data_IF_551222666981
#
_entry.id   IF_551222666981
#
_cell.length_a   1.000
_cell.length_b   1.000
_cell.length_c   1.000
_cell.angle_alpha   90.00
_cell.angle_beta   90.00
_cell.angle_gamma   90.00
#
_symmetry.space_group_name_H-M   'P 1'
#
loop_
_entity.id
_entity.type
_entity.pdbx_description
1 polymer ?
#
# COMPACT_ATOMS: atom_id res chain seq x y z
N UNK A 1 16.12 -36.29 27.68
CA UNK A 1 14.89 -35.54 27.88
C UNK A 1 14.77 -34.65 27.14
N UNK A 2 14.59 -34.96 25.86
CA UNK A 2 14.92 -33.97 24.30
C UNK A 2 13.45 -34.20 24.13
N UNK A 3 12.58 -33.23 23.97
CA UNK A 3 11.26 -33.54 23.61
C UNK A 3 10.91 -32.63 22.08
N UNK A 4 11.04 -33.23 21.30
CA UNK A 4 10.82 -32.87 19.80
C UNK A 4 9.77 -32.79 19.45
N UNK A 5 9.19 -31.53 19.34
CA UNK A 5 8.11 -31.20 18.56
C UNK A 5 7.90 -31.93 16.85
N UNK A 6 6.39 -32.91 17.28
CA UNK A 6 6.13 -33.26 15.49
C UNK A 6 6.53 -32.86 14.71
N UNK A 7 7.25 -33.01 13.72
CA UNK A 7 6.85 -32.34 12.55
C UNK A 7 6.00 -33.50 11.62
N UNK A 8 4.75 -32.72 11.50
CA UNK A 8 3.58 -33.56 10.45
C UNK A 8 3.76 -33.27 9.04
N UNK A 9 4.49 -34.46 8.54
CA UNK A 9 4.81 -34.44 6.84
C UNK A 9 3.50 -34.84 6.44
N UNK A 10 2.76 -34.30 5.53
CA UNK A 10 1.14 -34.54 5.29
C UNK A 10 2.07 -35.83 4.27
N UNK A 11 0.84 -36.64 4.71
CA UNK A 11 0.97 -38.35 3.67
C UNK A 11 0.22 -37.49 1.59
N UNK A 12 1.28 -38.18 1.26
CA UNK A 12 0.19 -38.38 -0.24
C UNK A 12 -0.31 -39.20 -0.41
N UNK A 13 -1.74 -39.21 -0.52
CA UNK A 13 -2.41 -40.15 -1.52
C UNK A 13 -3.36 -39.65 -2.47
N UNK A 14 -2.79 -39.61 -3.94
CA UNK A 14 -4.22 -40.79 -4.51
C UNK A 14 -4.88 -40.09 -5.29
N UNK A 15 -5.13 -39.41 -6.68
CA UNK A 15 -6.23 -39.19 -7.30
C UNK A 15 -7.57 -38.31 -6.76
N UNK A 16 -7.82 -37.34 -7.76
CA UNK A 16 -8.85 -36.62 -7.36
C UNK A 16 -10.43 -37.07 -7.78
N UNK A 17 -10.89 -36.75 -6.99
CA UNK A 17 -12.43 -37.15 -7.40
C UNK A 17 -13.39 -35.99 -8.23
N UNK A 18 -13.91 -36.70 -8.76
CA UNK A 18 -14.87 -36.20 -10.43
C UNK A 18 -14.94 -35.14 -9.87
N UNK A 19 -15.41 -33.85 -10.62
CA UNK A 19 -15.98 -32.60 -10.68
C UNK A 19 -17.83 -33.02 -10.20
N UNK A 20 -17.80 -31.77 -9.40
CA UNK A 20 -18.95 -31.42 -8.90
C UNK A 20 -19.58 -29.63 -9.76
N UNK A 21 -20.25 -29.96 -10.29
CA UNK A 21 -21.20 -28.81 -11.47
C UNK A 21 -21.37 -27.42 -10.49
N UNK A 22 -21.12 -27.14 -9.88
CA UNK A 22 -21.71 -25.95 -8.93
C UNK A 22 -20.61 -24.82 -9.02
N UNK A 23 -19.70 -25.09 -9.25
CA UNK A 23 -18.59 -23.72 -9.25
C UNK A 23 -18.00 -23.37 -10.52
N UNK A 24 -18.45 -24.00 -11.51
CA UNK A 24 -18.01 -23.74 -13.14
C UNK A 24 -18.95 -22.61 -12.99
N UNK A 25 -19.57 -21.91 -12.83
CA UNK A 25 -20.19 -20.15 -12.44
C UNK A 25 -19.12 -19.36 -11.91
N UNK A 26 -17.94 -19.81 -11.23
CA UNK A 26 -17.36 -18.47 -11.03
C UNK A 26 -16.20 -18.36 -12.40
N UNK A 27 -16.13 -18.71 -13.61
CA UNK A 27 -15.45 -18.52 -14.66
C UNK A 27 -15.91 -17.53 -15.03
N UNK A 28 -15.36 -16.48 -15.48
CA UNK A 28 -15.57 -14.83 -16.43
C UNK A 28 -15.41 -13.74 -15.80
N UNK A 29 -14.51 -13.07 -15.62
CA UNK A 29 -13.93 -11.65 -15.44
C UNK A 29 -13.96 -11.13 -17.08
N UNK A 30 -15.39 -11.12 -17.63
CA UNK A 30 -15.21 -10.58 -18.79
C UNK A 30 -14.63 -9.26 -18.85
N UNK A 31 -13.52 -8.41 -19.23
CA UNK A 31 -13.40 -7.03 -18.83
C UNK A 31 -13.25 -6.06 -19.80
N UNK A 32 -14.58 -6.06 -20.88
CA UNK A 32 -14.54 -5.91 -21.64
C UNK A 32 -16.19 -4.75 -21.95
N UNK A 33 -16.67 -4.62 -20.88
CA UNK A 33 -17.78 -3.34 -20.75
C UNK A 33 -17.41 -2.78 -19.52
N UNK A 34 -16.71 -1.99 -19.07
CA UNK A 34 -17.04 -0.84 -18.96
C UNK A 34 -16.22 0.70 -18.99
N UNK A 35 -16.77 1.39 -20.32
CA UNK A 35 -16.44 2.87 -20.66
C UNK A 35 -16.62 4.00 -19.38
N UNK A 36 -16.44 3.39 -18.21
CA UNK A 36 -16.22 4.35 -17.00
C UNK A 36 -15.01 4.06 -16.20
N UNK A 37 -13.70 3.82 -16.86
CA UNK A 37 -12.76 3.88 -16.00
C UNK A 37 -12.00 4.93 -15.22
N UNK A 38 -12.89 6.03 -15.25
CA UNK A 38 -12.55 7.38 -14.49
C UNK A 38 -13.31 7.61 -13.25
N UNK A 39 -13.60 6.61 -12.46
CA UNK A 39 -13.90 6.54 -11.26
C UNK A 39 -13.82 5.82 -10.12
N UNK A 40 -13.00 5.26 -10.28
CA UNK A 40 -12.75 4.16 -9.04
C UNK A 40 -11.59 5.32 -8.29
N UNK A 41 -12.11 5.54 -7.44
CA UNK A 41 -11.59 6.83 -6.10
C UNK A 41 -10.06 6.87 -5.60
N UNK A 42 -9.40 7.28 -6.68
CA UNK A 42 -8.15 7.80 -6.78
C UNK A 42 -8.71 9.31 -5.57
N UNK A 43 -8.87 9.15 -4.48
CA UNK A 43 -8.72 10.70 -3.58
C UNK A 43 -8.29 11.92 -3.86
N UNK A 44 -8.27 12.97 -4.96
CA UNK A 44 -7.46 14.01 -5.58
C UNK A 44 -6.87 14.85 -4.96
N UNK A 45 -7.47 15.08 -4.03
CA UNK A 45 -7.48 16.31 -2.41
C UNK A 45 -6.09 16.95 -2.15
N UNK A 46 -5.22 15.38 -2.03
CA UNK A 46 -4.51 15.75 -0.86
C UNK A 46 -3.03 16.27 -1.08
N UNK A 47 -3.12 15.43 -2.70
CA UNK A 47 -1.89 16.30 -3.68
C UNK A 47 -2.25 18.19 -4.12
N UNK A 48 -3.67 18.57 -3.55
CA UNK A 48 -3.62 20.07 -3.85
C UNK A 48 -3.96 20.74 -2.60
N UNK A 49 -3.86 19.68 -1.51
CA UNK A 49 -3.87 20.79 -0.29
C UNK A 49 -2.95 20.52 1.19
N UNK A 50 -1.94 19.03 0.75
CA UNK A 50 -0.54 19.76 1.43
C UNK A 50 0.62 20.22 0.54
N UNK A 51 0.73 20.22 -0.47
CA UNK A 51 1.83 20.11 -1.36
C UNK A 51 2.01 21.68 -2.16
N UNK A 52 0.73 22.29 -1.94
CA UNK A 52 0.40 23.63 -2.80
C UNK A 52 0.53 24.62 -2.23
N UNK A 53 1.48 24.95 -1.34
CA UNK A 53 1.85 26.40 -1.05
C UNK A 53 1.36 27.74 -2.08
N UNK A 54 -0.03 28.01 -1.82
CA UNK A 54 -0.48 28.78 -2.08
C UNK A 54 0.70 30.18 -2.51
N UNK A 55 1.37 30.19 -3.78
CA UNK A 55 2.26 30.86 -4.35
C UNK A 55 1.50 31.94 -4.93
N UNK A 56 1.08 33.25 -4.61
CA UNK A 56 0.87 34.32 -4.91
C UNK A 56 1.56 35.37 -5.72
N UNK A 57 3.15 34.73 -5.59
CA UNK A 57 3.80 35.15 -6.75
C UNK A 57 4.45 34.57 -7.50
N UNK A 58 3.94 34.58 -8.71
CA UNK A 58 3.80 33.86 -10.17
C UNK A 58 5.37 33.52 -10.56
N UNK A 59 6.11 34.21 -10.13
CA UNK A 59 7.75 34.91 -10.38
C UNK A 59 8.80 34.54 -9.07
N UNK A 60 8.05 34.15 -8.41
CA UNK A 60 9.60 33.65 -7.30
C UNK A 60 9.59 31.71 -7.29
N UNK A 61 11.07 31.43 -7.37
CA UNK A 61 11.19 30.38 -7.04
C UNK A 61 10.68 29.33 -5.85
N UNK A 62 10.17 28.37 -5.61
CA UNK A 62 9.46 27.71 -5.02
C UNK A 62 10.51 27.92 -3.30
N UNK A 63 11.82 27.76 -3.68
CA UNK A 63 12.93 27.63 -2.58
C UNK A 63 13.30 28.71 -2.65
N UNK A 64 12.25 29.78 -2.34
CA UNK A 64 13.15 31.23 -1.92
C UNK A 64 12.50 31.60 -0.63
N UNK A 65 13.53 32.10 0.21
CA UNK A 65 12.95 32.24 1.81
C UNK A 65 12.06 33.03 1.83
N UNK A 66 11.24 34.17 1.15
CA UNK A 66 10.78 35.19 0.94
C UNK A 66 9.40 33.92 0.59
N UNK A 67 8.99 33.01 0.19
CA UNK A 67 7.63 32.74 -0.23
C UNK A 67 7.70 31.27 0.59
N UNK A 68 9.09 30.77 1.23
CA UNK A 68 8.79 29.48 2.61
C UNK A 68 8.51 30.51 3.79
N UNK A 69 8.98 31.76 3.81
CA UNK A 69 8.02 32.31 5.10
C UNK A 69 6.93 33.06 5.51
N UNK A 70 6.28 33.45 3.88
CA UNK A 70 4.61 33.33 3.88
C UNK A 70 4.14 32.08 3.97
N UNK A 71 4.62 31.12 3.08
CA UNK A 71 3.38 29.97 3.88
C UNK A 71 3.54 29.86 4.80
N UNK A 72 4.97 29.96 5.36
CA UNK A 72 4.86 29.18 7.05
C UNK A 72 3.81 30.29 8.14
N UNK A 73 3.81 31.67 7.57
CA UNK A 73 2.90 32.54 8.82
C UNK A 73 1.62 32.81 8.08
N UNK A 74 1.62 31.73 6.57
CA UNK A 74 0.16 31.67 6.88
C UNK A 74 -0.63 30.34 7.25
N UNK A 75 0.10 29.25 7.62
CA UNK A 75 -0.11 28.22 8.12
C UNK A 75 0.09 28.89 9.78
N UNK A 76 0.62 29.64 10.35
CA UNK A 76 0.93 29.79 11.59
C UNK A 76 -1.23 30.60 11.75
N UNK A 77 -1.15 31.67 10.79
CA UNK A 77 -2.13 32.10 11.10
C UNK A 77 -3.74 31.07 11.03
N UNK A 78 -3.50 30.73 10.27
CA UNK A 78 -5.06 29.51 9.87
C UNK A 78 -4.83 29.00 10.68
N UNK A 79 -3.71 28.20 11.97
CA UNK A 79 -3.57 27.92 12.95
C UNK A 79 -4.17 28.48 14.14
N UNK A 80 -3.74 29.49 14.27
CA UNK A 80 -4.90 30.78 15.29
C UNK A 80 -5.86 31.04 15.20
N UNK A 81 -6.36 30.99 13.94
CA UNK A 81 -7.63 31.32 13.38
C UNK A 81 -8.82 29.94 13.79
N UNK A 82 -8.20 28.44 13.34
CA UNK A 82 -8.63 27.75 14.38
C UNK A 82 -8.66 27.21 15.90
N UNK A 83 -8.00 28.05 16.76
CA UNK A 83 -7.96 27.97 17.94
C UNK A 83 -6.60 27.26 18.92
N UNK A 84 -6.24 26.61 17.49
CA UNK A 84 -4.98 25.81 17.30
C UNK A 84 -3.50 26.24 18.23
N UNK A 85 -2.91 25.68 19.26
CA UNK A 85 -2.04 25.90 20.42
C UNK A 85 -0.42 26.03 19.47
N UNK A 86 -0.21 24.69 18.41
CA UNK A 86 0.48 24.64 17.43
C UNK A 86 0.54 24.57 16.16
N UNK A 87 1.10 25.22 15.20
CA UNK A 87 1.15 25.01 13.63
C UNK A 87 1.86 23.91 13.56
N UNK A 88 1.56 22.92 12.29
CA UNK A 88 1.95 21.91 12.20
C UNK A 88 2.25 21.96 10.70
N UNK A 89 3.32 21.96 10.26
CA UNK A 89 3.60 22.33 8.28
C UNK A 89 4.40 21.28 7.97
N UNK A 90 4.22 20.77 7.22
CA UNK A 90 4.86 19.40 6.32
C UNK A 90 5.49 20.18 5.11
N UNK A 91 7.10 19.49 5.03
CA UNK A 91 7.55 20.35 3.84
C UNK A 91 8.35 19.15 2.79
N UNK A 92 8.64 19.03 1.96
CA UNK A 92 9.41 18.11 0.87
C UNK A 92 11.22 18.45 1.76
N UNK A 93 12.10 17.62 1.47
CA UNK A 93 13.44 17.57 1.95
C UNK A 93 14.23 19.09 1.94
N UNK A 94 14.17 19.50 0.80
CA UNK A 94 14.65 20.60 0.15
C UNK A 94 13.95 21.83 0.59
N UNK A 95 12.95 21.48 0.95
CA UNK A 95 11.82 23.19 1.43
C UNK A 95 12.14 23.03 3.11
N UNK A 96 11.85 22.02 3.07
CA UNK A 96 12.23 21.74 5.06
C UNK A 96 13.81 21.98 5.14
N UNK A 97 14.68 21.91 4.68
CA UNK A 97 15.85 22.91 4.80
C UNK A 97 15.44 24.23 5.15
N UNK A 98 15.20 25.06 4.19
CA UNK A 98 14.50 26.48 4.13
C UNK A 98 13.63 26.53 5.28
N UNK A 99 13.01 25.56 5.33
CA UNK A 99 12.03 26.41 6.56
C UNK A 99 12.45 26.24 7.92
N UNK A 100 13.57 25.51 8.00
CA UNK A 100 14.00 25.47 9.25
C UNK A 100 15.03 26.38 9.47
N UNK A 101 15.83 27.01 8.71
CA UNK A 101 16.70 28.29 8.40
C UNK A 101 15.71 29.69 8.62
N UNK A 102 13.84 29.54 8.08
CA UNK A 102 13.33 30.74 8.02
C UNK A 102 12.39 30.28 9.65
N UNK A 103 12.64 29.32 10.65
CA UNK A 103 12.06 29.14 11.68
C UNK A 103 13.32 29.57 12.80
N UNK A 104 14.30 29.45 12.52
CA UNK A 104 16.06 30.04 13.33
C UNK A 104 15.95 31.80 13.06
N UNK A 105 15.51 32.10 12.19
CA UNK A 105 15.96 33.37 11.86
C UNK A 105 14.49 33.98 13.12
N UNK A 106 14.07 33.53 12.58
CA UNK A 106 12.79 34.43 13.43
C UNK A 106 11.88 33.29 14.76
N UNK A 107 12.25 33.09 15.84
CA UNK A 107 12.14 32.03 16.54
C UNK A 107 10.71 32.78 17.55
N UNK A 108 10.68 34.20 17.41
CA UNK A 108 9.65 34.83 18.28
C UNK A 108 8.21 34.57 17.95
N UNK A 109 8.56 34.62 16.19
CA UNK A 109 7.07 34.45 15.24
C UNK A 109 6.82 33.11 15.39
N UNK A 110 8.02 31.99 14.88
CA UNK A 110 7.40 31.00 15.12
C UNK A 110 7.62 29.43 16.25
N UNK A 111 7.97 30.13 17.55
CA UNK A 111 8.14 29.59 18.55
C UNK A 111 6.82 28.13 18.39
N UNK A 112 5.95 28.16 18.23
CA UNK A 112 4.78 27.32 17.82
C UNK A 112 4.32 26.45 17.17
N UNK A 113 5.61 26.67 15.52
CA UNK A 113 5.12 25.83 14.68
C UNK A 113 6.33 25.05 14.32
N UNK A 114 5.73 23.72 14.54
CA UNK A 114 6.27 22.72 14.37
C UNK A 114 6.46 21.93 12.73
N UNK A 115 7.71 22.11 12.35
CA UNK A 115 7.93 21.08 11.22
C UNK A 115 8.20 20.18 10.87
N UNK A 116 7.99 19.85 9.92
CA UNK A 116 7.68 18.06 9.56
C UNK A 116 8.30 17.67 8.13
N UNK A 117 9.09 16.74 8.35
CA UNK A 117 9.89 16.33 7.01
C UNK A 117 9.04 15.69 6.27
N UNK A 118 8.31 15.52 4.74
CA UNK A 118 7.20 14.91 4.22
C UNK A 118 7.68 13.75 3.60
N UNK A 119 6.99 12.54 3.70
CA UNK A 119 7.75 11.43 3.42
C UNK A 119 7.71 11.10 1.93
N UNK A 120 7.03 12.10 0.88
CA UNK A 120 6.78 12.25 -0.46
C UNK A 120 8.10 11.56 -0.97
N UNK A 121 9.50 11.60 -1.10
CA UNK A 121 10.59 11.18 -1.68
C UNK A 121 10.92 10.12 -1.07
N UNK A 122 10.63 9.75 0.01
CA UNK A 122 10.89 8.70 0.59
C UNK A 122 9.88 7.49 -0.04
N UNK A 123 8.79 7.62 -0.46
CA UNK A 123 7.70 6.64 -0.40
C UNK A 123 8.04 6.49 -1.93
N UNK A 124 8.31 7.95 -3.13
CA UNK A 124 8.45 7.80 -4.32
C UNK A 124 9.70 7.00 -4.71
N UNK A 125 11.18 7.06 -3.66
CA UNK A 125 11.90 6.01 -3.62
C UNK A 125 11.71 4.59 -3.19
N UNK A 126 11.03 4.10 -3.02
CA UNK A 126 10.24 2.58 -2.58
C UNK A 126 9.49 1.98 -3.50
N UNK A 127 8.67 3.51 -4.37
CA UNK A 127 8.11 3.05 -5.44
C UNK A 127 9.15 2.72 -6.71
N UNK A 128 10.12 3.09 -7.05
CA UNK A 128 11.28 3.00 -7.46
C UNK A 128 11.97 1.88 -7.01
N UNK A 129 11.94 1.63 -6.01
CA UNK A 129 12.48 0.24 -5.24
C UNK A 129 12.30 -0.94 -5.49
N UNK A 130 10.99 -1.45 -5.80
CA UNK A 130 9.33 -2.17 -5.56
C UNK A 130 9.60 -2.37 -7.33
N UNK A 131 9.50 -1.30 -8.02
CA UNK A 131 9.52 -1.14 -9.89
C UNK A 131 11.22 -2.11 -9.91
N UNK A 132 12.08 -1.54 -9.83
CA UNK A 132 13.30 -2.26 -9.80
C UNK A 132 13.09 -3.67 -9.92
N UNK A 133 12.61 -4.25 -8.35
CA UNK A 133 12.91 -5.45 -7.81
C UNK A 133 11.53 -6.53 -8.27
N UNK A 134 11.20 -6.31 -8.84
CA UNK A 134 9.30 -6.74 -9.49
C UNK A 134 9.18 -6.62 -11.18
N UNK A 135 10.05 -5.04 -11.69
CA UNK A 135 9.54 -5.27 -13.24
C UNK A 135 9.77 -6.31 -14.27
N UNK A 136 10.89 -7.01 -13.94
CA UNK A 136 11.64 -7.62 -14.68
C UNK A 136 11.17 -9.11 -14.59
N UNK A 137 10.56 -9.02 -13.72
CA UNK A 137 9.52 -10.26 -13.28
C UNK A 137 9.01 -10.70 -13.35
N UNK A 138 8.00 -10.26 -14.38
CA UNK A 138 7.04 -9.70 -15.36
C UNK A 138 5.57 -8.94 -14.30
N UNK A 139 5.90 -8.32 -13.59
CA UNK A 139 5.07 -6.79 -12.89
C UNK A 139 4.89 -5.98 -13.84
N UNK A 140 6.01 -5.80 -15.03
CA UNK A 140 5.87 -4.90 -16.38
C UNK A 140 4.54 -5.55 -17.14
N UNK A 141 5.09 -6.15 -17.59
CA UNK A 141 4.16 -7.38 -17.90
C UNK A 141 3.23 -7.66 -18.33
N UNK A 142 2.44 -8.07 -16.74
CA UNK A 142 1.93 -7.83 -16.11
C UNK A 142 0.63 -6.78 -16.19
N UNK A 143 1.00 -5.60 -16.02
CA UNK A 143 0.41 -4.08 -16.26
C UNK A 143 0.18 -3.36 -17.59
N UNK A 144 1.56 -4.13 -18.81
CA UNK A 144 0.95 -4.21 -19.89
C UNK A 144 -0.13 -4.71 -20.70
N UNK A 145 0.04 -6.28 -20.55
CA UNK A 145 -0.71 -7.19 -21.15
C UNK A 145 -2.69 -7.13 -20.62
N UNK A 146 -2.16 -7.08 -19.45
CA UNK A 146 -3.67 -6.83 -18.70
C UNK A 146 -4.44 -5.63 -19.40
N UNK A 147 -3.65 -4.70 -20.43
CA UNK A 147 -4.25 -3.41 -20.74
C UNK A 147 -4.17 -2.17 -20.10
N UNK A 148 -4.02 -2.34 -18.15
CA UNK A 148 -4.08 -1.77 -17.33
C UNK A 148 -3.06 -0.26 -17.84
N UNK A 149 -1.46 -0.04 -18.54
CA UNK A 149 -0.71 1.05 -18.78
C UNK A 149 -0.28 0.61 -20.23
N UNK A 150 0.22 1.24 -20.88
CA UNK A 150 0.95 1.34 -21.96
C UNK A 150 2.36 1.29 -21.54
N UNK A 151 2.92 0.89 -22.47
CA UNK A 151 4.45 -0.03 -21.94
C UNK A 151 5.11 1.28 -21.34
N UNK A 152 5.13 2.18 -22.26
CA UNK A 152 6.32 3.12 -22.00
C UNK A 152 5.49 4.25 -20.35
N UNK A 153 4.55 4.08 -20.12
CA UNK A 153 3.68 4.44 -18.95
C UNK A 153 3.99 3.49 -17.97
N UNK A 154 4.24 2.26 -17.95
CA UNK A 154 4.62 1.25 -16.69
C UNK A 154 6.20 1.00 -16.03
N UNK A 155 6.66 1.74 -17.39
CA UNK A 155 8.20 2.10 -17.56
C UNK A 155 8.36 3.58 -16.91
N UNK A 156 7.87 4.33 -16.77
CA UNK A 156 8.12 5.45 -16.20
C UNK A 156 7.28 5.56 -15.03
N UNK A 157 6.62 4.68 -14.47
CA UNK A 157 5.78 4.21 -13.33
C UNK A 157 6.55 3.35 -12.74
N UNK A 158 6.98 2.00 -13.17
CA UNK A 158 8.40 1.45 -12.49
C UNK A 158 9.57 2.08 -12.16
N UNK A 159 10.00 3.36 -12.98
CA UNK A 159 11.09 3.86 -12.13
C UNK A 159 10.58 4.98 -11.34
N UNK A 160 9.46 5.05 -10.51
CA UNK A 160 9.26 6.08 -9.73
C UNK A 160 8.86 7.50 -10.31
N UNK A 161 9.12 7.20 -11.68
CA UNK A 161 8.50 8.73 -12.37
C UNK A 161 7.20 9.62 -11.79
N UNK A 162 6.00 8.23 -12.19
CA UNK A 162 4.74 8.72 -11.87
C UNK A 162 4.21 8.07 -10.78
N UNK A 163 4.19 8.84 -9.49
CA UNK A 163 3.97 8.77 -8.65
C UNK A 163 2.84 7.66 -8.63
N UNK A 164 1.40 8.87 -9.13
CA UNK A 164 0.43 8.39 -8.56
C UNK A 164 -0.15 7.62 -9.50
N UNK A 165 0.28 7.41 -10.58
CA UNK A 165 0.26 5.64 -11.21
C UNK A 165 0.79 4.53 -10.26
N UNK A 166 1.97 4.99 -9.99
CA UNK A 166 2.65 3.69 -9.44
C UNK A 166 1.83 3.43 -8.11
N UNK A 167 1.72 4.17 -7.56
CA UNK A 167 0.47 3.99 -6.74
C UNK A 167 -0.95 2.86 -7.17
N UNK A 168 -1.61 3.49 -7.54
CA UNK A 168 -2.22 2.70 -8.33
C UNK A 168 -2.20 1.50 -8.72
N UNK A 169 -1.28 1.56 -9.91
CA UNK A 169 -0.92 0.45 -10.33
C UNK A 169 -0.28 -0.51 -9.06
N UNK A 170 0.62 -0.72 -8.38
CA UNK A 170 0.98 -1.83 -7.42
C UNK A 170 -0.59 -2.17 -6.72
N UNK A 171 -1.49 -1.34 -6.51
CA UNK A 171 -2.29 -1.42 -5.66
C UNK A 171 -3.08 -2.50 -6.44
N UNK A 172 -3.44 -2.06 -7.17
CA UNK A 172 -4.19 -2.97 -8.43
C UNK A 172 -3.98 -4.54 -8.81
N UNK A 173 -2.48 -4.59 -8.47
CA UNK A 173 -1.68 -5.63 -8.78
C UNK A 173 -1.84 -6.68 -7.62
N UNK A 174 -1.89 -5.50 -6.50
CA UNK A 174 -1.96 -6.27 -4.91
C UNK A 174 -3.27 -6.71 -4.93
N UNK A 175 -4.17 -6.03 -5.17
CA UNK A 175 -6.03 -6.73 -5.28
C UNK A 175 -5.93 -7.71 -6.15
N UNK A 176 -5.66 -8.05 -7.23
CA UNK A 176 -5.61 -8.64 -8.19
C UNK A 176 -4.58 -10.17 -7.48
N UNK A 177 -3.77 -10.46 -6.96
CA UNK A 177 -2.87 -11.30 -6.26
C UNK A 177 -3.21 -11.86 -5.01
N UNK A 178 -4.20 -11.38 -4.31
CA UNK A 178 -4.54 -11.14 -3.10
C UNK A 178 -5.59 -11.59 -3.18
N UNK A 179 -6.96 -11.77 -4.15
CA UNK A 179 -7.60 -12.74 -4.86
C UNK A 179 -7.73 -13.77 -5.33
N UNK A 180 -6.24 -13.67 -5.87
CA UNK A 180 -5.68 -15.45 -6.32
C UNK A 180 -5.12 -15.74 -4.91
N UNK A 181 -4.37 -15.48 -3.95
CA UNK A 181 -4.01 -16.04 -2.98
C UNK A 181 -5.37 -16.33 -2.03
N UNK A 182 -6.36 -15.39 -1.53
CA UNK A 182 -7.51 -16.20 -1.08
C UNK A 182 -7.97 -17.60 -1.54
N UNK A 183 -8.02 -17.39 -3.19
CA UNK A 183 -8.91 -18.74 -3.53
C UNK A 183 -7.73 -20.23 -2.95
N UNK A 184 -6.13 -19.73 -3.37
CA UNK A 184 -5.42 -20.64 -3.05
C UNK A 184 -5.56 -21.10 -1.50
N UNK A 185 -6.00 -20.14 -0.99
CA UNK A 185 -5.71 -20.24 0.60
C UNK A 185 -7.01 -21.39 1.05
N UNK A 186 -8.67 -20.86 0.31
CA UNK A 186 -9.69 -21.84 0.29
C UNK A 186 -8.78 -23.22 -0.10
N UNK A 187 -8.64 -23.34 -1.30
CA UNK A 187 -8.14 -24.75 -2.12
C UNK A 187 -7.03 -25.43 -0.72
N UNK A 188 -6.04 -24.89 -0.51
CA UNK A 188 -5.44 -25.59 0.74
C UNK A 188 -5.71 -26.11 2.18
N UNK A 189 -6.87 -25.18 2.26
CA UNK A 189 -7.79 -25.24 3.59
C UNK A 189 -8.99 -26.64 3.45
N UNK A 190 -9.04 -27.21 1.98
CA UNK A 190 -9.74 -28.15 1.54
C UNK A 190 -9.25 -29.41 1.34
N UNK A 191 -7.67 -29.17 0.87
CA UNK A 191 -6.44 -30.09 0.56
C UNK A 191 -6.30 -30.53 1.66
N UNK A 192 -6.11 -30.19 3.03
CA UNK A 192 -5.62 -30.45 4.07
C UNK A 192 -6.07 -30.56 5.54
N UNK A 193 -7.78 -30.72 5.13
CA UNK A 193 -8.61 -30.59 6.14
C UNK A 193 -8.30 -29.79 6.83
N UNK A 194 -8.15 -28.56 6.72
CA UNK A 194 -8.33 -27.59 7.80
C UNK A 194 -9.45 -26.45 7.68
N UNK A 195 -10.12 -26.20 6.23
CA UNK A 195 -11.63 -25.77 6.60
C UNK A 195 -12.37 -25.93 7.10
N UNK A 196 -12.52 -27.30 7.60
CA UNK A 196 -13.70 -27.34 8.94
C UNK A 196 -13.48 -26.69 10.52
N UNK A 197 -12.09 -26.34 10.43
CA UNK A 197 -11.13 -26.02 11.59
C UNK A 197 -11.18 -24.19 11.46
N UNK A 198 -11.49 -23.89 10.33
CA UNK A 198 -11.96 -22.15 10.44
C UNK A 198 -13.37 -22.28 10.80
N UNK A 199 -13.73 -21.29 11.67
CA UNK A 199 -15.56 -20.86 11.93
C UNK A 199 -16.41 -20.76 10.60
N UNK A 200 -17.34 -21.34 10.51
CA UNK A 200 -18.34 -20.87 9.44
C UNK A 200 -18.33 -19.29 9.73
N UNK A 201 -18.85 -18.95 10.46
CA UNK A 201 -18.84 -17.08 10.59
C UNK A 201 -17.79 -16.35 10.03
N UNK A 202 -16.16 -16.77 9.80
CA UNK A 202 -15.21 -16.41 8.92
C UNK A 202 -15.75 -16.30 7.27
N UNK A 203 -15.91 -17.55 7.39
CA UNK A 203 -16.41 -17.79 5.70
C UNK A 203 -17.58 -17.05 5.51
N UNK A 204 -18.67 -16.65 5.76
CA UNK A 204 -19.32 -16.09 6.03
C UNK A 204 -19.39 -14.73 5.88
N UNK A 205 -18.52 -13.87 6.65
CA UNK A 205 -17.98 -12.56 6.85
C UNK A 205 -17.30 -12.50 5.28
N UNK A 206 -16.26 -12.98 5.09
CA UNK A 206 -15.62 -12.84 3.58
C UNK A 206 -16.20 -13.07 2.41
N UNK A 207 -17.36 -13.65 2.68
CA UNK A 207 -18.55 -13.83 1.53
C UNK A 207 -19.17 -12.42 1.36
N UNK A 208 -19.88 -12.12 2.39
CA UNK A 208 -20.37 -10.57 3.17
C UNK A 208 -19.42 -9.70 2.52
N UNK A 209 -18.58 -9.59 2.94
CA UNK A 209 -17.22 -8.63 2.31
C UNK A 209 -17.09 -8.34 0.89
N UNK A 210 -16.67 -9.78 0.09
CA UNK A 210 -16.83 -10.02 -1.21
C UNK A 210 -17.75 -9.15 -2.08
N UNK A 211 -19.16 -9.61 -1.95
CA UNK A 211 -20.70 -9.09 -2.12
C UNK A 211 -20.66 -8.12 -2.18
N UNK A 212 -20.32 -7.26 -0.70
CA UNK A 212 -20.51 -5.82 -0.74
C UNK A 212 -19.76 -4.59 -1.67
N UNK A 213 -18.63 -5.48 -1.75
CA UNK A 213 -16.95 -5.05 -2.85
C UNK A 213 -17.79 -5.07 -4.21
N UNK A 214 -18.57 -6.13 -4.90
CA UNK A 214 -18.98 -6.61 -5.77
C UNK A 214 -19.85 -5.54 -6.22
N UNK A 215 -21.20 -5.46 -5.19
CA UNK A 215 -22.35 -4.43 -5.12
C UNK A 215 -22.29 -2.92 -4.74
N UNK A 216 -20.54 -2.68 -4.46
CA UNK A 216 -20.43 -1.18 -4.26
C UNK A 216 -20.97 -0.72 -3.66
N UNK A 217 -21.80 -1.80 -2.01
CA UNK A 217 -22.52 -1.47 -0.88
C UNK A 217 -21.55 -0.64 0.26
N UNK A 218 -22.67 0.40 0.85
CA UNK A 218 -22.11 1.32 1.81
C UNK A 218 -22.03 0.44 3.48
N UNK A 219 -21.73 -0.83 3.52
CA UNK A 219 -21.23 -1.45 4.81
C UNK A 219 -20.25 -1.50 4.92
N UNK A 220 -19.24 -1.50 3.94
CA UNK A 220 -17.74 -2.15 4.38
C UNK A 220 -17.37 -1.58 5.66
N UNK A 221 -17.77 -0.88 6.31
CA UNK A 221 -16.77 -0.54 7.63
C UNK A 221 -17.28 -1.52 8.79
N UNK A 222 -18.71 -1.86 8.98
CA UNK A 222 -18.55 -2.59 10.19
C UNK A 222 -18.36 -4.31 9.80
N UNK A 223 -18.62 -4.51 8.32
CA UNK A 223 -18.25 -5.57 7.80
C UNK A 223 -16.57 -5.81 7.95
N UNK A 224 -16.18 -4.93 7.17
CA UNK A 224 -14.36 -4.65 7.57
C UNK A 224 -13.98 -4.94 9.49
N UNK A 225 -14.59 -4.35 10.01
CA UNK A 225 -14.32 -4.39 11.79
C UNK A 225 -14.43 -5.97 12.06
N UNK A 226 -15.08 -6.32 11.45
CA UNK A 226 -15.93 -8.31 11.81
C UNK A 226 -14.37 -9.10 11.10
N UNK A 227 -14.62 -8.76 9.93
CA UNK A 227 -13.79 -9.24 9.39
C UNK A 227 -11.84 -9.27 10.09
N UNK A 228 -11.88 -8.12 10.36
CA UNK A 228 -10.36 -7.95 11.19
C UNK A 228 -10.32 -9.11 12.11
N UNK A 229 -11.42 -8.71 13.28
CA UNK A 229 -11.29 -9.71 14.15
C UNK A 229 -11.46 -10.87 14.19
N UNK A 230 -11.79 -11.24 13.80
CA UNK A 230 -11.96 -12.92 13.06
C UNK A 230 -10.47 -13.72 12.01
N UNK A 231 -10.32 -12.52 11.30
CA UNK A 231 -8.97 -12.87 10.71
C UNK A 231 -7.32 -12.85 12.28
N UNK A 232 -7.69 -11.79 12.98
CA UNK A 232 -6.47 -11.94 14.39
C UNK A 232 -6.72 -13.24 15.18
N UNK A 233 -7.99 -13.94 15.26
CA UNK A 233 -8.29 -14.92 15.59
C UNK A 233 -7.84 -16.68 14.74
N UNK A 234 -7.39 -16.38 13.57
CA UNK A 234 -7.44 -17.05 12.36
C UNK A 234 -6.14 -16.69 11.95
N UNK A 235 -5.45 -15.99 12.04
CA UNK A 235 -4.30 -15.30 11.61
C UNK A 235 -2.95 -16.61 11.24
N UNK A 236 -2.90 -17.78 12.57
CA UNK A 236 -2.35 -18.73 12.49
C UNK A 236 -2.45 -19.52 11.15
N UNK A 237 -3.54 -19.94 10.45
CA UNK A 237 -3.35 -20.46 9.49
C UNK A 237 -3.38 -19.54 8.37
N UNK A 238 -3.51 -18.33 8.05
CA UNK A 238 -2.81 -17.33 7.40
C UNK A 238 -1.50 -17.58 6.92
N UNK A 239 -0.63 -17.74 7.89
CA UNK A 239 0.72 -18.03 7.81
C UNK A 239 1.09 -19.08 7.98
N UNK A 240 0.49 -20.30 7.88
CA UNK A 240 0.94 -21.31 7.54
C UNK A 240 0.69 -22.04 5.96
N UNK A 241 0.02 -21.30 5.87
CA UNK A 241 -0.44 -21.36 3.54
C UNK A 241 0.69 -20.59 3.47
N UNK A 242 1.68 -19.53 4.19
CA UNK A 242 2.18 -18.87 3.18
C UNK A 242 3.85 -19.30 3.56
N UNK A 243 4.04 -20.03 4.85
CA UNK A 243 5.04 -20.87 4.39
C UNK A 243 4.85 -22.32 3.94
N UNK A 244 4.24 -22.77 3.73
CA UNK A 244 3.86 -23.98 3.03
C UNK A 244 4.26 -23.32 1.24
N UNK A 245 3.26 -22.14 1.13
CA UNK A 245 3.65 -21.80 -0.29
C UNK A 245 5.31 -21.13 -0.68
N UNK A 246 5.50 -20.33 0.61
CA UNK A 246 6.97 -20.39 0.05
C UNK A 246 8.05 -21.41 0.10
N UNK A 247 7.76 -22.47 0.82
CA UNK A 247 8.83 -24.25 0.82
C UNK A 247 8.39 -24.76 -0.14
N UNK A 248 7.39 -24.69 -1.43
CA UNK A 248 6.68 -25.67 -2.08
C UNK A 248 6.97 -24.96 -3.83
N UNK A 249 6.99 -23.35 -3.82
CA UNK A 249 6.79 -22.72 -5.13
C UNK A 249 7.72 -21.05 -4.77
N UNK A 250 9.26 -21.32 -5.24
CA UNK A 250 9.69 -20.05 -5.59
C UNK A 250 8.78 -18.90 -6.40
N UNK A 251 8.09 -19.08 -7.49
CA UNK A 251 7.49 -17.93 -7.52
C UNK A 251 5.98 -17.38 -6.53
N UNK A 252 5.41 -18.63 -5.85
CA UNK A 252 4.63 -18.18 -4.55
C UNK A 252 5.29 -16.96 -3.78
N UNK A 253 6.64 -17.80 -3.49
CA UNK A 253 7.87 -16.51 -2.37
C UNK A 253 7.80 -15.53 -3.11
N UNK A 254 7.76 -15.15 -4.19
CA UNK A 254 8.75 -13.99 -5.03
C UNK A 254 7.19 -12.96 -4.90
N UNK A 255 6.27 -13.41 -5.10
CA UNK A 255 4.59 -12.45 -5.19
C UNK A 255 4.45 -12.38 -4.18
N UNK A 256 4.61 -13.19 -3.03
CA UNK A 256 4.00 -13.18 -1.76
C UNK A 256 5.50 -11.47 -1.10
N UNK A 257 6.34 -11.87 -1.08
CA UNK A 257 7.49 -10.65 -1.38
C UNK A 257 6.73 -9.19 -1.46
N UNK A 258 6.17 -9.24 -2.84
CA UNK A 258 6.00 -8.07 -4.04
C UNK A 258 4.90 -7.77 -2.49
N UNK A 259 3.53 -8.63 -2.42
CA UNK A 259 2.37 -8.34 -1.47
C UNK A 259 2.79 -7.60 -0.21
N UNK A 260 3.82 -8.13 0.14
CA UNK A 260 4.32 -7.70 1.77
C UNK A 260 5.12 -6.16 1.15
N UNK A 261 5.69 -5.78 0.46
CA UNK A 261 6.56 -4.78 -0.32
C UNK A 261 4.98 -3.36 -0.49
N UNK A 262 4.25 -3.87 -1.07
CA UNK A 262 2.72 -2.79 -1.54
C UNK A 262 2.15 -3.01 -0.03
N UNK A 263 2.00 -3.22 0.77
CA UNK A 263 1.68 -3.79 1.96
C UNK A 263 1.83 -2.56 3.27
N UNK A 264 3.67 -2.78 3.36
CA UNK A 264 4.32 -1.40 3.65
C UNK A 264 4.03 0.22 3.06
N UNK A 265 4.13 0.47 1.36
CA UNK A 265 3.43 1.45 0.77
C UNK A 265 2.32 1.76 1.46
N UNK A 266 0.99 0.79 1.10
CA UNK A 266 0.00 1.63 1.75
C UNK A 266 0.12 1.83 3.44
N UNK A 267 0.59 0.65 4.56
CA UNK A 267 0.68 1.34 5.70
C UNK A 267 1.76 3.00 5.49
N UNK A 268 2.39 2.93 5.13
CA UNK A 268 3.36 4.17 4.83
C UNK A 268 2.34 5.28 4.47
N UNK A 269 1.79 5.12 3.45
CA UNK A 269 0.49 6.27 2.67
C UNK A 269 -0.86 6.79 3.94
N UNK A 270 -1.16 5.29 4.56
CA UNK A 270 -2.05 5.58 5.94
C UNK A 270 -1.41 6.53 6.72
N UNK A 271 -0.25 6.12 7.37
CA UNK A 271 0.75 6.68 8.03
C UNK A 271 0.73 8.05 8.34
N UNK A 272 1.63 8.51 7.14
CA UNK A 272 1.27 9.78 6.45
C UNK A 272 0.02 10.53 6.22
N UNK A 273 -0.94 10.42 5.90
CA UNK A 273 -2.32 10.75 6.03
C UNK A 273 -3.04 10.68 7.09
N UNK A 274 -3.05 9.60 8.05
CA UNK A 274 -3.34 10.12 9.41
C UNK A 274 -3.02 11.41 10.39
N UNK A 275 -1.30 11.23 10.07
CA UNK A 275 -0.75 11.73 11.23
C UNK A 275 -0.47 11.04 12.27
N UNK A 276 -0.33 9.52 11.77
CA UNK A 276 -0.25 8.26 13.05
C UNK A 276 1.15 8.43 13.20
N UNK A 277 1.39 8.47 14.50
CA UNK A 277 3.56 8.25 14.43
C UNK A 277 3.72 7.13 15.12
N UNK A 278 2.47 6.78 15.59
CA UNK A 278 2.72 5.31 15.79
C UNK A 278 2.90 3.99 14.69
N UNK A 279 2.01 4.75 13.41
CA UNK A 279 2.09 4.07 12.56
C UNK A 279 3.21 4.25 11.56
N UNK A 280 4.34 5.52 11.89
CA UNK A 280 5.82 5.83 10.77
C UNK A 280 6.51 5.00 11.58
N UNK A 281 6.68 3.78 12.20
CA UNK A 281 7.21 2.24 12.23
C UNK A 281 7.85 2.02 11.10
N UNK A 282 6.15 2.02 10.78
CA UNK A 282 6.36 1.07 8.83
C UNK A 282 7.32 1.72 7.85
N UNK A 283 8.01 3.09 8.29
CA UNK A 283 9.19 3.70 7.46
C UNK A 283 10.68 2.51 7.68
N UNK A 284 10.41 2.27 8.85
CA UNK A 284 11.66 1.67 9.07
C UNK A 284 11.68 -0.05 8.46
N UNK A 285 10.54 -0.47 7.90
CA UNK A 285 10.43 -1.70 7.27
C UNK A 285 10.68 -1.61 5.59
N UNK A 286 10.20 0.23 4.85
CA UNK A 286 10.81 0.30 3.55
C UNK A 286 12.37 0.29 3.49
N UNK A 287 13.41 0.36 4.57
CA UNK A 287 15.11 0.55 4.60
C UNK A 287 15.59 -0.68 3.67
N UNK A 288 15.48 -2.25 3.97
CA UNK A 288 15.67 -3.12 3.21
C UNK A 288 15.82 -3.28 1.61
N UNK A 289 14.59 -2.53 1.04
CA UNK A 289 14.38 -2.20 -0.24
C UNK A 289 15.27 -1.31 -0.45
N UNK A 290 15.32 -0.19 -0.13
CA UNK A 290 16.28 0.95 -0.51
C UNK A 290 17.92 0.30 -0.83
N UNK A 291 18.19 -0.56 0.06
CA UNK A 291 19.67 -1.03 0.06
C UNK A 291 20.11 -2.15 -0.83
N UNK A 292 18.64 -2.27 -1.60
CA UNK A 292 19.04 -3.56 -3.03
C UNK A 292 18.65 -2.44 -4.45
N UNK A 293 17.74 -1.34 -3.96
CA UNK A 293 17.83 -0.05 -4.59
C UNK A 293 19.39 1.04 -4.66
N UNK A 294 20.43 0.47 -4.73
CA UNK A 294 21.95 1.45 -5.07
C UNK A 294 22.74 1.54 -6.35
N UNK A 295 21.80 2.00 -7.36
CA UNK A 295 22.31 1.98 -8.57
C UNK A 295 23.54 3.32 -8.35
N UNK A 296 24.53 3.54 -8.07
CA UNK A 296 25.90 3.86 -8.04
C UNK A 296 25.22 5.70 -8.58
N UNK A 297 25.68 6.53 -7.82
CA UNK A 297 26.20 7.61 -7.68
C UNK A 297 26.04 8.56 -6.22
N UNK A 298 26.78 8.45 -5.32
CA UNK A 298 26.94 9.21 -4.36
C UNK A 298 28.76 8.91 -4.23
N UNK A 299 29.57 9.80 -4.90
CA UNK A 299 30.72 10.38 -5.07
C UNK A 299 30.52 11.41 -5.95
#
# INVERSE_FOLDING_TARGET
MTDAIPYLQPKCRSEPPRRSDAFDKLQLWDYNKSDDVDQIWVFPDFVKGCYRVPNRNKNSKPNDMATVYTAMKKCLDMSNDAGQDYAIQTFDQQLYAIAQQVKWSKPDIFNRHILRLGGFHSLSCFLASIGKLWADGGLRDLLVDSGVYAGNTAELMLNGKEFNRAVRGFTLVFEALQVLFISAFIHWCRTFDYFDQIPSAFWNVLLEFHTSICDQTDQASDIKTRLEKLFEDHAASYRYVQEWGHDTSPTFKYWDMFLVAVQIMLSNVRAEREGNWSAFEVFIKMLPYFLHYQPYKLL
#
